data_IF_870412128338
#
_entry.id   IF_870412128338
#
_cell.length_a   1.000
_cell.length_b   1.000
_cell.length_c   1.000
_cell.angle_alpha   90.00
_cell.angle_beta   90.00
_cell.angle_gamma   90.00
#
_symmetry.space_group_name_H-M   'P 1'
#
loop_
_entity.id
_entity.type
_entity.pdbx_description
1 polymer ?
#
# COMPACT_ATOMS: atom_id res chain seq x y z
N UNK A 1 11.95 -2.31 -6.62
CA UNK A 1 10.51 -2.40 -6.76
C UNK A 1 10.35 -1.31 -7.92
N UNK A 2 11.12 0.12 -8.04
CA UNK A 2 11.23 1.07 -9.05
C UNK A 2 11.86 1.10 -9.91
N UNK A 3 13.48 0.05 -10.01
CA UNK A 3 14.23 -0.30 -11.13
C UNK A 3 14.02 -1.33 -12.12
N UNK A 4 13.84 -2.31 -10.74
CA UNK A 4 14.18 -3.67 -11.63
C UNK A 4 12.81 -4.69 -11.46
N UNK A 5 11.49 -3.96 -11.04
CA UNK A 5 10.31 -4.58 -10.38
C UNK A 5 10.26 -5.28 -9.10
N UNK A 6 9.06 -6.07 -8.82
CA UNK A 6 9.12 -6.21 -7.65
C UNK A 6 7.92 -6.20 -6.50
N UNK A 7 7.77 -6.14 -5.60
CA UNK A 7 6.41 -6.38 -4.88
C UNK A 7 7.44 -6.09 -3.54
N UNK A 8 6.83 -4.72 -2.71
CA UNK A 8 6.80 -4.69 -1.47
C UNK A 8 6.06 -4.06 -0.55
N UNK A 9 6.08 -5.13 0.62
CA UNK A 9 4.52 -5.22 1.08
C UNK A 9 5.21 -4.76 2.87
N UNK A 10 4.24 -3.93 3.57
CA UNK A 10 4.13 -3.40 4.95
C UNK A 10 2.46 -3.87 5.33
N UNK A 11 2.55 -5.41 5.52
CA UNK A 11 0.55 -5.32 6.07
C UNK A 11 0.61 -5.07 7.28
N UNK A 12 -1.00 -5.25 7.56
CA UNK A 12 -1.78 -5.38 9.25
C UNK A 12 -0.82 -6.39 9.62
N UNK A 13 -0.21 -6.37 10.73
CA UNK A 13 0.23 -7.28 11.70
C UNK A 13 -0.28 -6.74 12.95
N UNK A 14 -0.12 -8.29 14.04
CA UNK A 14 -0.93 -8.33 15.52
C UNK A 14 -0.48 -6.53 16.33
N UNK A 15 0.94 -6.32 16.06
CA UNK A 15 1.19 -5.37 16.79
C UNK A 15 0.61 -4.12 16.58
N UNK A 16 0.28 -3.95 15.31
CA UNK A 16 0.15 -2.32 14.65
C UNK A 16 -1.41 -2.60 14.18
N UNK A 17 -2.21 -3.39 14.28
CA UNK A 17 -3.90 -3.53 14.51
C UNK A 17 -4.59 -2.39 15.08
N UNK A 18 -4.00 -2.32 15.99
CA UNK A 18 -4.56 -1.05 16.50
C UNK A 18 -4.34 0.40 16.46
N UNK A 19 -3.30 0.52 15.48
CA UNK A 19 -2.85 1.78 14.67
C UNK A 19 -2.82 1.93 13.38
N UNK A 20 -3.63 0.85 12.67
CA UNK A 20 -3.88 0.88 10.92
C UNK A 20 -2.95 0.61 10.19
N UNK A 21 -1.82 -0.35 10.90
CA UNK A 21 -0.73 -0.36 10.11
C UNK A 21 0.48 0.14 10.49
N UNK A 22 1.71 0.37 9.73
CA UNK A 22 3.14 1.03 10.59
C UNK A 22 3.19 2.39 10.00
N UNK A 23 3.41 1.74 8.39
CA UNK A 23 3.76 3.28 7.67
C UNK A 23 2.70 4.24 7.38
N UNK A 24 2.85 5.68 7.37
CA UNK A 24 1.94 6.69 7.57
C UNK A 24 1.38 7.17 6.01
N UNK A 25 0.22 7.15 6.11
CA UNK A 25 -0.66 7.47 4.64
C UNK A 25 -0.07 8.65 3.71
N UNK A 26 -0.20 9.99 4.84
CA UNK A 26 0.20 11.67 3.95
C UNK A 26 1.51 11.31 3.09
N UNK A 27 2.60 10.72 3.81
CA UNK A 27 3.95 11.67 3.96
C UNK A 27 4.87 9.75 3.63
N UNK A 28 4.62 8.64 3.60
CA UNK A 28 4.89 7.73 3.31
C UNK A 28 4.75 6.41 2.09
N UNK A 29 3.27 6.38 2.23
CA UNK A 29 2.33 5.70 1.37
C UNK A 29 1.71 6.91 0.00
N UNK A 30 1.14 7.38 0.30
CA UNK A 30 0.66 8.39 -0.82
C UNK A 30 1.73 8.93 -1.64
N UNK A 31 2.86 9.69 -1.29
CA UNK A 31 3.94 9.68 -2.04
C UNK A 31 4.54 8.46 -3.59
N UNK A 32 4.58 7.84 -2.29
CA UNK A 32 5.25 6.29 -3.03
C UNK A 32 4.42 5.59 -3.87
N UNK A 33 3.28 6.00 -3.58
CA UNK A 33 2.13 5.07 -4.50
C UNK A 33 2.28 6.32 -5.58
N UNK A 34 1.79 7.38 -5.56
CA UNK A 34 1.96 7.98 -7.04
C UNK A 34 3.07 7.75 -7.88
N UNK A 35 4.62 7.68 -7.10
CA UNK A 35 5.52 7.09 -7.79
C UNK A 35 5.51 5.79 -8.57
N UNK A 36 5.18 5.04 -7.70
CA UNK A 36 4.86 3.60 -8.59
C UNK A 36 3.70 3.19 -9.22
N UNK A 37 2.45 4.05 -9.28
CA UNK A 37 1.76 3.90 -9.94
C UNK A 37 2.15 4.95 -11.70
N UNK A 38 2.53 6.04 -11.63
CA UNK A 38 3.31 6.38 -12.36
C UNK A 38 4.21 5.75 -13.54
N UNK A 39 4.86 4.00 -12.29
CA UNK A 39 5.53 3.71 -13.42
C UNK A 39 5.21 2.51 -14.22
N UNK A 40 3.49 2.42 -13.90
CA UNK A 40 2.72 1.21 -14.57
C UNK A 40 2.47 0.70 -13.37
N UNK A 41 3.24 0.76 -12.17
CA UNK A 41 2.72 -0.89 -11.11
C UNK A 41 1.63 -0.33 -10.45
N UNK A 42 1.58 -1.01 -9.27
CA UNK A 42 0.12 -0.62 -8.20
C UNK A 42 0.56 -0.53 -6.81
N UNK A 43 -0.39 -0.20 -6.08
CA UNK A 43 -0.52 0.38 -4.60
C UNK A 43 -1.81 -0.04 -3.78
N UNK A 44 -2.05 -0.65 -3.17
CA UNK A 44 -2.84 -1.15 -2.36
C UNK A 44 -2.96 -1.08 -0.72
N UNK A 45 -4.14 -1.31 -0.08
CA UNK A 45 -3.97 -1.42 1.68
C UNK A 45 -3.98 -3.09 1.61
N UNK A 46 -4.17 -3.59 0.42
CA UNK A 46 -5.08 -5.19 0.66
C UNK A 46 -6.55 -4.81 -0.34
N UNK A 47 -6.96 -4.05 0.65
CA UNK A 47 -8.91 -3.93 0.09
C UNK A 47 -9.37 -3.17 -0.68
N UNK A 48 -8.08 -1.51 -0.71
CA UNK A 48 -8.60 -0.33 -1.17
C UNK A 48 -7.34 0.28 -2.19
N UNK A 49 -7.32 1.28 -2.99
CA UNK A 49 -6.55 1.70 -3.79
C UNK A 49 -5.53 3.02 -2.55
N UNK A 50 -4.23 2.94 -2.24
CA UNK A 50 -3.58 3.82 -1.96
C UNK A 50 -3.98 4.81 -1.86
N UNK A 51 -4.07 5.63 -3.55
CA UNK A 51 -4.52 6.99 -3.41
C UNK A 51 -5.93 7.61 -3.36
N UNK A 52 -6.68 6.44 -3.39
CA UNK A 52 -8.62 6.82 -3.21
C UNK A 52 -8.75 6.71 -1.56
N UNK A 53 -7.81 6.58 -0.68
CA UNK A 53 -8.15 6.43 1.32
C UNK A 53 -8.19 7.38 0.94
N UNK A 54 -9.53 8.43 1.45
CA UNK A 54 -9.55 9.48 2.38
C UNK A 54 -8.91 9.39 3.53
N UNK A 55 -7.85 10.32 4.32
CA UNK A 55 -7.55 10.79 5.41
C UNK A 55 -8.42 11.10 6.34
N UNK A 56 -8.22 10.54 7.39
CA UNK A 56 -8.89 10.75 8.92
C UNK A 56 -8.54 11.78 9.36
N UNK A 57 -6.70 11.52 9.23
CA UNK A 57 -5.88 12.24 10.32
C UNK A 57 -4.58 11.86 9.80
N UNK A 58 -3.78 13.45 10.25
CA UNK A 58 -2.42 13.60 9.29
C UNK A 58 -1.28 12.42 9.32
N UNK A 59 -1.45 11.64 10.82
CA UNK A 59 -0.20 11.02 10.93
C UNK A 59 -1.12 9.57 11.17
N UNK A 60 -1.91 9.30 9.69
CA UNK A 60 -2.87 7.91 10.05
C UNK A 60 -1.92 7.09 9.27
N UNK A 61 -2.04 5.96 9.83
CA UNK A 61 -1.65 4.92 9.63
C UNK A 61 -1.88 3.96 8.41
N UNK A 62 -1.72 2.89 7.24
CA UNK A 62 -2.09 2.30 6.50
C UNK A 62 -1.01 1.33 6.22
N UNK A 63 -1.42 0.19 6.15
CA UNK A 63 -0.87 -1.20 5.43
C UNK A 63 -0.34 -0.49 4.22
N UNK A 64 0.59 -1.59 3.46
CA UNK A 64 0.94 -1.07 1.81
C UNK A 64 1.42 -2.21 1.42
N UNK A 65 0.97 -2.31 0.15
CA UNK A 65 1.67 -3.48 -0.73
C UNK A 65 1.71 -2.50 -2.09
N UNK A 66 2.74 -2.55 -2.77
CA UNK A 66 3.17 -1.55 -3.84
C UNK A 66 3.99 -2.39 -4.29
N UNK A 67 4.18 -2.41 -5.62
CA UNK A 67 5.54 -2.72 -7.17
C UNK A 67 4.51 -3.18 -8.22
N UNK A 68 5.22 -4.23 -8.98
CA UNK A 68 4.68 -4.93 -9.89
C UNK A 68 3.19 -4.91 -10.18
N UNK A 69 2.72 -4.54 -11.04
CA UNK A 69 0.99 -4.34 -11.03
C UNK A 69 0.11 -6.14 -10.80
N UNK A 70 0.84 -7.00 -11.58
CA UNK A 70 0.35 -8.30 -11.41
C UNK A 70 0.68 -9.22 -9.92
N UNK A 71 1.66 -8.34 -9.45
CA UNK A 71 2.03 -9.30 -8.16
C UNK A 71 1.22 -8.89 -7.01
N UNK A 72 1.43 -7.68 -7.02
CA UNK A 72 -0.02 -6.39 -6.11
C UNK A 72 -1.40 -7.15 -6.19
N UNK A 73 -1.67 -7.11 -7.81
CA UNK A 73 -3.36 -7.78 -7.57
C UNK A 73 -3.72 -9.26 -7.70
N UNK A 74 -2.36 -9.86 -7.60
CA UNK A 74 -2.63 -11.46 -7.37
C UNK A 74 -2.22 -11.08 -5.28
N UNK A 75 -1.81 -10.54 -4.73
CA UNK A 75 -1.10 -10.36 -3.24
C UNK A 75 -3.05 -9.75 -3.11
N UNK A 76 -3.89 -9.14 -3.67
CA UNK A 76 -4.78 -8.70 -3.09
C UNK A 76 -6.19 -9.34 -3.16
N UNK A 77 -5.94 -10.34 -4.23
CA UNK A 77 -7.01 -11.19 -4.37
C UNK A 77 -7.42 -12.11 -2.87
N UNK A 78 -5.96 -12.89 -2.55
CA UNK A 78 -5.76 -13.33 -1.19
C UNK A 78 -6.11 -12.73 -0.32
N UNK A 79 -6.71 -11.57 -0.02
CA UNK A 79 -7.49 -10.44 0.83
C UNK A 79 -8.83 -10.56 0.53
N UNK A 80 -9.19 -10.34 -0.40
CA UNK A 80 -10.55 -10.67 -1.03
C UNK A 80 -11.19 -11.90 -1.14
N UNK A 81 -10.82 -12.73 -0.85
CA UNK A 81 -11.24 -14.15 -0.61
C UNK A 81 -11.54 -14.26 0.87
#
# INVERSE_FOLDING_TARGET
IMTRGGVFMYPMDEKSRNKGGKLRLMYEANPMAMLVEQAGGAATTGRERILDVQPERLHQRVPVIMGSRHEVERVTAYHLE
#
